data_IF_453318170138
#
_entry.id   IF_453318170138
#
_cell.length_a   1.000
_cell.length_b   1.000
_cell.length_c   1.000
_cell.angle_alpha   90.00
_cell.angle_beta   90.00
_cell.angle_gamma   90.00
#
_symmetry.space_group_name_H-M   'P 1'
#
loop_
_entity.id
_entity.type
_entity.pdbx_description
1 polymer ?
#
# COMPACT_ATOMS: atom_id res chain seq x y z
N UNK A 1 30.30 -5.98 -80.96
CA UNK A 1 31.01 -7.09 -79.76
C UNK A 1 29.77 -7.49 -79.14
N UNK A 2 29.47 -8.84 -78.94
CA UNK A 2 28.55 -10.07 -78.55
C UNK A 2 29.12 -10.16 -77.28
N UNK A 3 28.45 -9.70 -76.60
CA UNK A 3 28.81 -10.54 -75.15
C UNK A 3 29.09 -12.03 -74.92
N UNK A 4 29.82 -12.51 -74.02
CA UNK A 4 29.68 -13.94 -73.97
C UNK A 4 28.64 -14.39 -73.51
N UNK A 5 27.81 -15.38 -74.03
CA UNK A 5 26.86 -16.14 -73.29
C UNK A 5 27.07 -17.15 -72.71
N UNK A 6 27.44 -16.81 -70.72
CA UNK A 6 27.70 -17.30 -70.04
C UNK A 6 27.11 -18.76 -70.17
N UNK A 7 27.97 -19.84 -70.45
CA UNK A 7 27.01 -21.61 -70.55
C UNK A 7 26.72 -21.68 -68.95
N UNK A 8 25.77 -22.13 -69.77
CA UNK A 8 24.56 -22.65 -68.41
C UNK A 8 25.09 -23.98 -68.45
N UNK A 9 26.18 -24.32 -67.25
CA UNK A 9 26.30 -25.58 -66.40
C UNK A 9 24.87 -25.91 -65.79
N UNK A 10 23.89 -27.10 -66.42
CA UNK A 10 22.22 -27.57 -65.74
C UNK A 10 23.34 -27.98 -64.38
N UNK A 11 22.72 -26.91 -63.17
CA UNK A 11 22.73 -27.12 -61.63
C UNK A 11 22.68 -28.96 -61.78
N UNK A 12 23.17 -28.96 -60.66
CA UNK A 12 23.16 -30.84 -60.11
C UNK A 12 21.31 -30.71 -59.68
N UNK A 13 20.60 -31.54 -59.91
CA UNK A 13 18.83 -32.31 -60.03
C UNK A 13 18.63 -31.12 -58.58
N UNK A 14 18.15 -30.51 -58.35
CA UNK A 14 18.19 -30.03 -56.83
C UNK A 14 17.65 -31.02 -56.01
N UNK A 15 17.29 -32.00 -56.53
CA UNK A 15 16.75 -32.61 -55.26
C UNK A 15 18.53 -33.54 -54.70
N UNK A 16 19.41 -33.61 -55.63
CA UNK A 16 20.49 -34.45 -55.23
C UNK A 16 21.08 -33.48 -54.24
N UNK A 17 21.17 -32.11 -54.41
CA UNK A 17 21.75 -30.83 -54.06
C UNK A 17 20.73 -30.70 -52.60
N UNK A 18 19.97 -30.55 -52.81
CA UNK A 18 18.81 -30.89 -51.06
C UNK A 18 19.61 -32.03 -50.37
N UNK A 19 19.60 -33.08 -50.85
CA UNK A 19 20.50 -34.49 -50.30
C UNK A 19 21.46 -33.79 -49.04
N UNK A 20 22.34 -33.05 -49.61
CA UNK A 20 23.41 -32.74 -49.49
C UNK A 20 23.75 -31.39 -48.32
N UNK A 21 22.73 -30.50 -48.10
CA UNK A 21 22.66 -29.20 -47.70
C UNK A 21 22.02 -29.96 -45.69
N UNK A 22 22.69 -29.26 -45.48
CA UNK A 22 23.17 -29.50 -43.78
C UNK A 22 22.53 -28.38 -42.99
N UNK A 23 22.89 -27.18 -43.37
CA UNK A 23 22.18 -26.09 -43.04
C UNK A 23 21.30 -25.06 -43.90
N UNK A 24 20.03 -24.70 -42.99
CA UNK A 24 19.22 -23.91 -43.74
C UNK A 24 19.41 -22.57 -44.18
N UNK A 25 20.75 -22.16 -43.93
CA UNK A 25 21.25 -20.84 -44.48
C UNK A 25 21.75 -20.78 -45.98
N UNK A 26 22.53 -22.16 -46.11
CA UNK A 26 22.88 -22.92 -47.41
C UNK A 26 21.47 -23.47 -48.20
N UNK A 27 20.69 -23.98 -47.70
CA UNK A 27 19.47 -24.15 -48.13
C UNK A 27 19.11 -23.09 -49.21
N UNK A 28 18.54 -22.38 -48.60
CA UNK A 28 18.00 -20.27 -48.85
C UNK A 28 19.11 -19.85 -49.71
N UNK A 29 20.52 -20.28 -49.94
CA UNK A 29 21.20 -19.69 -50.46
C UNK A 29 21.32 -20.55 -52.37
N UNK A 30 21.15 -21.93 -52.25
CA UNK A 30 21.53 -22.60 -53.30
C UNK A 30 19.79 -23.13 -54.05
N UNK A 31 19.14 -22.16 -53.25
CA UNK A 31 17.64 -22.33 -53.76
C UNK A 31 17.47 -20.92 -54.48
N UNK A 32 18.40 -19.65 -54.47
CA UNK A 32 17.88 -18.64 -54.74
C UNK A 32 19.05 -18.41 -55.98
N UNK A 33 20.26 -19.01 -55.39
CA UNK A 33 21.89 -18.97 -56.32
C UNK A 33 21.39 -18.55 -57.89
N UNK A 34 20.47 -19.58 -58.59
CA UNK A 34 20.41 -19.59 -60.33
C UNK A 34 20.02 -18.30 -60.25
N UNK A 35 18.81 -18.05 -59.03
CA UNK A 35 18.09 -16.57 -59.90
C UNK A 35 18.60 -15.34 -59.71
N UNK A 36 19.74 -15.45 -58.84
CA UNK A 36 20.54 -14.19 -58.49
C UNK A 36 21.75 -14.09 -59.14
N UNK A 37 22.86 -15.37 -59.41
CA UNK A 37 23.75 -15.02 -59.94
C UNK A 37 23.61 -15.66 -61.30
N UNK A 38 23.12 -16.51 -61.74
CA UNK A 38 22.70 -17.05 -63.57
C UNK A 38 21.54 -16.09 -64.17
N UNK A 39 21.05 -15.57 -63.25
CA UNK A 39 19.73 -14.38 -64.42
C UNK A 39 18.64 -15.49 -64.71
N UNK A 40 18.57 -16.96 -64.02
CA UNK A 40 17.51 -18.05 -64.05
C UNK A 40 15.80 -17.07 -63.56
N UNK A 41 14.78 -17.21 -64.52
CA UNK A 41 13.60 -16.94 -64.57
C UNK A 41 13.40 -17.70 -63.01
N UNK A 42 12.41 -16.63 -61.90
CA UNK A 42 12.25 -17.21 -61.04
C UNK A 42 10.75 -18.15 -61.10
N UNK A 43 10.17 -18.63 -62.29
CA UNK A 43 8.75 -19.08 -62.46
C UNK A 43 9.76 -20.79 -62.87
N UNK A 44 10.79 -20.20 -63.83
CA UNK A 44 12.02 -21.74 -64.09
C UNK A 44 12.35 -22.34 -62.90
N UNK A 45 12.73 -21.27 -62.00
CA UNK A 45 13.60 -22.08 -60.56
C UNK A 45 12.07 -22.40 -59.62
N UNK A 46 11.19 -21.77 -59.70
CA UNK A 46 9.88 -22.24 -58.84
C UNK A 46 9.85 -23.59 -58.95
N UNK A 47 9.61 -23.96 -60.39
CA UNK A 47 9.20 -25.45 -61.09
C UNK A 47 10.35 -25.99 -60.61
N UNK A 48 11.32 -25.82 -61.15
CA UNK A 48 12.66 -26.60 -60.67
C UNK A 48 12.62 -27.86 -59.36
N UNK A 49 12.31 -26.56 -57.73
CA UNK A 49 12.46 -26.33 -56.41
C UNK A 49 11.23 -27.27 -56.04
N UNK A 50 10.07 -27.36 -56.72
CA UNK A 50 8.56 -27.35 -56.42
C UNK A 50 8.70 -26.06 -54.97
N UNK A 51 9.04 -25.36 -55.13
CA UNK A 51 8.74 -24.00 -54.28
C UNK A 51 8.13 -22.78 -54.97
N UNK A 52 6.74 -22.48 -54.47
CA UNK A 52 5.77 -21.42 -54.59
C UNK A 52 6.94 -20.08 -55.09
N UNK A 53 6.58 -19.56 -56.33
CA UNK A 53 7.32 -18.38 -56.73
C UNK A 53 7.23 -16.87 -55.74
N UNK A 54 6.62 -16.58 -55.00
CA UNK A 54 6.08 -15.74 -53.95
C UNK A 54 7.19 -15.89 -53.09
N UNK A 55 7.34 -16.73 -52.67
CA UNK A 55 8.67 -17.41 -51.70
C UNK A 55 10.23 -16.94 -52.34
N UNK A 56 9.65 -17.48 -53.70
CA UNK A 56 11.90 -17.32 -54.03
C UNK A 56 11.62 -15.85 -54.69
N UNK A 57 10.60 -14.98 -54.62
CA UNK A 57 10.64 -13.62 -54.85
C UNK A 57 10.92 -12.97 -53.34
N UNK A 58 10.43 -13.32 -52.45
CA UNK A 58 11.02 -12.35 -51.20
C UNK A 58 12.24 -13.59 -50.66
N UNK A 59 12.85 -14.41 -50.74
CA UNK A 59 13.97 -14.54 -50.81
C UNK A 59 15.21 -13.77 -51.50
N UNK A 60 14.80 -13.49 -52.88
CA UNK A 60 15.70 -13.05 -53.62
C UNK A 60 15.63 -11.53 -53.57
N UNK A 61 14.57 -10.84 -53.42
CA UNK A 61 14.47 -9.22 -52.48
C UNK A 61 15.49 -9.18 -51.28
N UNK A 62 15.13 -9.90 -50.19
CA UNK A 62 15.37 -9.99 -48.83
C UNK A 62 17.29 -10.22 -49.22
N UNK A 63 17.85 -11.07 -50.14
CA UNK A 63 19.50 -11.47 -50.80
C UNK A 63 20.02 -10.44 -51.16
N UNK A 64 18.78 -9.90 -51.99
CA UNK A 64 19.51 -8.13 -52.47
C UNK A 64 19.79 -6.63 -52.01
N UNK A 65 18.76 -6.78 -50.86
CA UNK A 65 18.65 -5.76 -49.68
C UNK A 65 19.63 -5.80 -48.52
N UNK A 66 20.02 -6.87 -48.41
CA UNK A 66 21.03 -7.29 -46.99
C UNK A 66 22.12 -8.43 -46.93
N UNK A 67 22.06 -8.94 -48.61
CA UNK A 67 23.22 -10.00 -49.08
C UNK A 67 22.63 -11.38 -48.24
N UNK A 68 23.86 -11.98 -48.26
CA UNK A 68 24.02 -13.57 -47.85
C UNK A 68 23.97 -13.68 -46.32
N UNK A 69 24.02 -12.58 -45.29
CA UNK A 69 23.36 -12.38 -43.79
C UNK A 69 21.77 -12.24 -43.69
N UNK A 70 20.61 -12.06 -44.48
CA UNK A 70 19.71 -12.34 -44.69
C UNK A 70 18.89 -13.53 -44.67
N UNK A 71 19.76 -14.26 -45.33
CA UNK A 71 19.42 -15.79 -46.21
C UNK A 71 18.44 -16.60 -45.22
N UNK A 72 18.55 -16.20 -43.62
CA UNK A 72 17.76 -16.45 -42.39
C UNK A 72 16.65 -15.88 -42.97
N UNK A 73 15.61 -15.84 -42.87
CA UNK A 73 14.46 -14.94 -42.55
C UNK A 73 14.93 -14.84 -40.86
N UNK A 74 14.81 -12.90 -41.00
CA UNK A 74 15.06 -12.29 -39.84
C UNK A 74 13.88 -12.81 -38.76
N UNK A 75 14.43 -13.23 -37.60
CA UNK A 75 13.75 -14.09 -36.60
C UNK A 75 12.58 -12.73 -36.10
N UNK A 76 11.60 -12.67 -37.58
CA UNK A 76 10.49 -11.28 -37.00
C UNK A 76 10.95 -10.30 -35.80
N UNK A 77 11.51 -9.39 -36.58
CA UNK A 77 11.72 -8.11 -35.80
C UNK A 77 11.00 -7.20 -37.09
N UNK A 78 9.94 -6.01 -36.94
CA UNK A 78 9.81 -5.54 -35.97
C UNK A 78 8.39 -5.44 -35.45
N UNK A 79 7.21 -6.01 -35.56
CA UNK A 79 6.12 -5.96 -35.11
C UNK A 79 6.29 -6.29 -33.66
N UNK A 80 7.32 -6.88 -33.07
CA UNK A 80 7.53 -7.35 -31.21
C UNK A 80 7.83 -6.06 -31.12
N UNK A 81 8.52 -5.19 -31.85
CA UNK A 81 9.09 -4.03 -30.51
C UNK A 81 8.10 -2.93 -30.45
N UNK A 82 7.06 -2.62 -31.53
CA UNK A 82 5.95 -1.75 -31.15
C UNK A 82 4.99 -2.54 -29.81
N UNK A 83 5.12 -3.74 -29.53
CA UNK A 83 4.75 -4.33 -28.68
C UNK A 83 5.02 -4.53 -27.51
N UNK A 84 6.24 -4.55 -27.15
CA UNK A 84 7.24 -4.38 -26.15
C UNK A 84 6.95 -2.93 -24.84
N UNK A 85 7.10 -3.56 -23.89
CA UNK A 85 6.72 -2.35 -22.69
C UNK A 85 7.79 -1.52 -22.78
N UNK A 86 7.50 -0.38 -22.87
CA UNK A 86 8.61 0.86 -22.66
C UNK A 86 10.02 0.01 -21.79
N UNK A 87 11.06 0.72 -21.89
CA UNK A 87 12.36 -0.08 -21.25
C UNK A 87 11.92 0.77 -19.89
N UNK A 88 11.19 1.81 -19.63
CA UNK A 88 11.14 3.03 -18.45
C UNK A 88 10.10 2.03 -17.21
N UNK A 89 8.79 1.65 -18.50
CA UNK A 89 8.32 1.04 -17.60
C UNK A 89 8.43 -0.74 -17.24
N UNK A 90 9.50 -1.36 -17.59
CA UNK A 90 10.05 -2.49 -17.20
C UNK A 90 10.99 -2.72 -16.17
N UNK A 91 11.56 -0.81 -16.14
CA UNK A 91 12.74 -0.78 -14.74
C UNK A 91 12.00 -0.78 -13.63
N UNK A 92 10.76 0.49 -14.15
CA UNK A 92 9.69 0.48 -13.04
C UNK A 92 8.96 -0.87 -11.78
N UNK A 93 8.51 -1.92 -13.28
CA UNK A 93 8.18 -2.77 -12.66
C UNK A 93 8.95 -3.97 -11.88
N UNK A 94 10.36 -3.90 -12.40
CA UNK A 94 11.22 -4.51 -11.69
C UNK A 94 11.28 -3.57 -10.36
N UNK A 95 11.47 -2.89 -10.19
CA UNK A 95 12.02 -1.46 -8.93
C UNK A 95 10.59 -1.78 -7.77
N UNK A 96 9.37 -1.71 -8.50
CA UNK A 96 8.32 -2.07 -7.13
C UNK A 96 8.52 -3.73 -6.91
N UNK A 97 8.38 -4.44 -7.77
CA UNK A 97 8.62 -5.96 -7.72
C UNK A 97 9.73 -6.28 -6.72
N UNK A 98 11.43 -5.91 -6.57
CA UNK A 98 12.13 -5.91 -5.60
C UNK A 98 11.55 -5.15 -4.54
N UNK A 99 10.81 -3.91 -4.22
CA UNK A 99 10.87 -3.32 -3.35
C UNK A 99 9.49 -3.77 -2.12
N UNK A 100 8.35 -4.65 -3.12
CA UNK A 100 7.32 -5.66 -2.59
C UNK A 100 7.37 -6.72 -2.98
N UNK A 101 8.28 -7.59 -2.52
CA UNK A 101 8.09 -9.16 -3.75
C UNK A 101 6.56 -9.65 -3.29
N UNK A 102 5.86 -9.42 -2.28
CA UNK A 102 4.32 -10.09 -2.27
C UNK A 102 3.84 -9.80 -3.46
N UNK A 103 3.88 -8.45 -4.32
CA UNK A 103 2.92 -8.06 -5.26
C UNK A 103 3.03 -8.54 -6.26
N UNK A 104 1.10 -8.47 -6.66
CA UNK A 104 0.63 -10.03 -7.74
C UNK A 104 1.10 -9.10 -9.25
N UNK A 105 1.02 -9.88 -10.07
CA UNK A 105 1.17 -9.73 -11.30
C UNK A 105 0.30 -8.47 -11.93
N UNK A 106 -1.05 -8.61 -11.82
CA UNK A 106 -2.28 -8.26 -12.19
C UNK A 106 -2.05 -6.92 -11.56
N UNK A 107 -1.14 -6.72 -10.21
CA UNK A 107 -1.57 -5.22 -9.67
C UNK A 107 -0.29 -4.91 -10.22
N UNK A 108 0.74 -5.30 -10.76
CA UNK A 108 1.72 -4.69 -11.29
C UNK A 108 1.23 -3.86 -12.52
N UNK A 109 0.69 -4.67 -13.53
CA UNK A 109 -0.37 -4.33 -14.92
C UNK A 109 -1.26 -3.44 -14.67
N UNK A 110 -1.88 -2.87 -13.33
CA UNK A 110 -2.66 -1.70 -13.01
C UNK A 110 -2.05 -0.69 -12.64
N UNK A 111 -0.77 -0.91 -11.80
CA UNK A 111 0.15 0.32 -11.73
C UNK A 111 0.86 0.78 -12.93
N UNK A 112 1.16 -0.18 -14.13
CA UNK A 112 1.73 0.87 -14.98
C UNK A 112 0.55 1.00 -16.08
N UNK A 113 -0.83 0.76 -15.67
CA UNK A 113 -1.63 1.35 -16.57
C UNK A 113 -1.79 2.91 -15.75
N UNK A 114 -1.77 3.42 -14.92
CA UNK A 114 -2.05 4.48 -13.86
C UNK A 114 -0.78 5.12 -14.52
N UNK A 115 0.45 4.80 -14.12
CA UNK A 115 1.52 5.80 -14.75
C UNK A 115 1.82 6.26 -15.98
N UNK A 116 2.01 4.56 -16.79
CA UNK A 116 2.48 5.08 -18.36
C UNK A 116 1.02 4.93 -19.43
N UNK A 117 -0.41 5.43 -18.89
CA UNK A 117 -1.25 5.05 -19.96
C UNK A 117 -1.47 3.52 -20.30
N UNK A 118 -0.44 2.57 -20.31
CA UNK A 118 -0.78 1.26 -20.98
C UNK A 118 -0.51 0.04 -19.77
N UNK A 119 -1.85 -1.07 -19.71
CA UNK A 119 -1.82 -2.28 -19.23
C UNK A 119 -1.38 -3.48 -19.70
N UNK A 120 -0.16 -3.22 -19.53
CA UNK A 120 0.80 -4.97 -20.13
C UNK A 120 0.04 -6.17 -19.78
N UNK A 121 -0.43 -7.11 -20.55
CA UNK A 121 -0.56 -8.28 -19.89
C UNK A 121 -0.25 -9.26 -18.63
N UNK A 122 -0.26 -9.69 -18.45
CA UNK A 122 0.02 -10.74 -17.10
C UNK A 122 1.25 -11.74 -17.67
N UNK A 123 0.89 -12.14 -19.38
CA UNK A 123 1.88 -12.67 -19.66
C UNK A 123 3.08 -12.33 -19.90
N UNK A 124 3.12 -10.57 -20.06
CA UNK A 124 4.25 -9.69 -20.27
C UNK A 124 4.81 -9.15 -18.72
N UNK A 125 4.11 -8.97 -18.27
CA UNK A 125 4.79 -9.12 -16.88
C UNK A 125 5.60 -10.01 -16.06
N UNK A 126 4.85 -11.26 -16.65
CA UNK A 126 5.80 -12.54 -16.15
C UNK A 126 6.92 -13.00 -16.84
N UNK A 127 6.87 -12.52 -18.04
CA UNK A 127 8.36 -12.17 -19.20
C UNK A 127 9.37 -11.35 -18.71
N UNK A 128 8.96 -9.95 -18.28
CA UNK A 128 9.51 -8.90 -18.10
C UNK A 128 10.37 -9.17 -17.06
N UNK A 129 9.51 -9.94 -15.97
CA UNK A 129 10.09 -10.42 -14.50
C UNK A 129 11.83 -11.50 -14.51
N UNK A 130 10.95 -12.35 -15.30
CA UNK A 130 11.84 -13.91 -15.96
C UNK A 130 12.87 -13.38 -16.63
N UNK A 131 12.96 -12.43 -17.43
CA UNK A 131 13.97 -11.95 -18.30
C UNK A 131 14.82 -10.74 -18.21
N UNK A 132 14.12 -11.06 -16.62
CA UNK A 132 15.35 -9.49 -15.99
C UNK A 132 15.82 -9.48 -14.67
N UNK A 133 17.30 -9.54 -14.39
CA UNK A 133 17.03 -9.48 -12.67
C UNK A 133 16.38 -8.40 -11.79
N UNK A 134 16.00 -8.60 -10.64
CA UNK A 134 15.55 -7.92 -9.90
C UNK A 134 16.81 -6.97 -9.39
N UNK A 135 16.36 -5.55 -9.45
CA UNK A 135 18.00 -4.24 -8.99
C UNK A 135 17.93 -4.82 -7.15
N UNK A 136 18.81 -4.59 -6.91
CA UNK A 136 19.16 -4.49 -5.16
C UNK A 136 19.00 -3.62 -4.62
N UNK A 137 17.42 -3.59 -4.32
CA UNK A 137 17.16 -2.22 -3.20
C UNK A 137 18.05 -1.93 -1.84
N UNK A 138 18.40 -0.97 -1.38
CA UNK A 138 18.48 -0.85 0.01
C UNK A 138 17.57 -0.52 0.78
N UNK A 139 16.98 0.05 0.18
CA UNK A 139 15.71 0.94 1.23
C UNK A 139 14.49 1.13 0.43
N UNK A 140 13.74 0.81 1.36
CA UNK A 140 12.05 0.90 0.86
C UNK A 140 11.60 2.73 0.68
N UNK A 141 11.02 2.96 -0.48
CA UNK A 141 10.36 3.82 -0.67
C UNK A 141 9.79 4.85 0.49
N UNK A 142 8.80 4.28 1.10
CA UNK A 142 7.94 4.08 2.39
C UNK A 142 8.63 3.31 3.57
N UNK A 143 8.84 3.67 4.71
CA UNK A 143 9.16 3.16 5.87
C UNK A 143 7.71 2.41 5.99
N UNK A 144 7.90 1.48 7.20
CA UNK A 144 6.59 0.89 7.88
C UNK A 144 5.84 2.09 8.52
N UNK A 145 4.42 2.09 8.59
CA UNK A 145 3.56 2.90 8.61
C UNK A 145 3.74 3.77 10.39
N UNK A 146 4.19 2.90 11.46
CA UNK A 146 4.38 3.13 12.73
C UNK A 146 5.73 3.79 12.85
N UNK A 147 6.79 4.21 11.75
CA UNK A 147 7.85 4.38 12.06
C UNK A 147 8.37 5.85 11.78
N UNK A 148 7.10 6.32 10.58
CA UNK A 148 6.79 7.54 10.03
C UNK A 148 6.41 8.03 11.01
N UNK A 149 7.34 9.67 12.02
CA UNK A 149 7.26 10.37 12.68
C UNK A 149 5.69 11.30 12.49
N UNK A 150 5.69 11.61 11.76
CA UNK A 150 4.49 12.64 11.60
C UNK A 150 3.21 11.53 11.42
N UNK A 151 1.95 12.09 11.52
CA UNK A 151 0.81 11.24 11.26
C UNK A 151 0.24 12.15 9.85
N UNK A 152 0.27 13.28 9.35
CA UNK A 152 -0.02 13.79 8.21
C UNK A 152 0.77 12.75 7.15
N UNK A 153 2.09 12.72 7.40
CA UNK A 153 2.74 11.76 6.11
C UNK A 153 2.44 10.63 6.17
N UNK A 154 2.42 9.93 7.53
CA UNK A 154 1.57 8.55 7.61
C UNK A 154 0.81 8.22 6.81
N UNK A 155 -0.31 9.21 6.16
CA UNK A 155 -1.41 9.24 5.61
C UNK A 155 -1.14 9.56 4.46
N UNK A 156 -0.20 10.46 4.22
CA UNK A 156 0.10 10.82 2.86
C UNK A 156 1.00 10.15 2.00
N UNK A 157 1.65 8.71 2.79
CA UNK A 157 2.16 7.47 1.82
C UNK A 157 1.07 6.79 1.52
N UNK A 158 -0.46 6.51 2.48
CA UNK A 158 -1.54 5.88 1.75
C UNK A 158 -1.63 6.48 0.64
N UNK A 159 -1.95 7.78 0.28
CA UNK A 159 -2.68 8.32 -0.64
C UNK A 159 -1.51 8.30 -1.90
N UNK A 160 -0.88 8.48 -1.52
CA UNK A 160 0.24 8.22 -3.09
C UNK A 160 0.10 6.94 -3.50
N UNK A 161 0.25 6.12 -2.56
CA UNK A 161 0.19 4.26 -3.04
C UNK A 161 -1.07 4.49 -3.77
N UNK A 162 -2.01 4.88 -3.30
CA UNK A 162 -3.19 4.31 -3.88
C UNK A 162 -3.38 5.31 -5.21
N UNK A 163 -2.68 6.50 -5.61
CA UNK A 163 -2.89 7.59 -6.35
C UNK A 163 -1.46 6.69 -7.71
N UNK A 164 -1.11 5.87 -7.32
CA UNK A 164 0.23 5.16 -8.46
C UNK A 164 -0.73 3.96 -8.51
N UNK A 165 -1.94 3.38 -8.74
CA UNK A 165 -2.56 2.27 -8.62
C UNK A 165 -2.64 0.60 -7.60
N UNK A 166 -1.95 1.48 -6.41
CA UNK A 166 -1.84 0.25 -5.48
C UNK A 166 -3.23 0.13 -4.76
N UNK A 167 -3.31 -1.52 -4.94
CA UNK A 167 -4.56 -2.16 -4.31
C UNK A 167 -4.66 -1.44 -2.72
N UNK A 168 -5.52 -1.67 -2.12
CA UNK A 168 -5.45 -1.23 -0.35
C UNK A 168 -5.04 -2.52 0.02
N UNK A 169 -5.32 -3.53 -0.18
CA UNK A 169 -4.57 -4.99 0.31
C UNK A 169 -3.11 -4.65 0.25
N UNK A 170 -2.45 -4.33 -0.92
CA UNK A 170 -1.30 -4.89 -1.22
C UNK A 170 -0.36 -3.50 -0.31
N UNK A 171 -1.35 -2.21 -0.29
CA UNK A 171 -1.05 -1.23 0.96
C UNK A 171 -0.95 -1.49 2.19
N UNK A 172 -1.75 -1.90 2.98
CA UNK A 172 -1.93 -2.69 3.73
C UNK A 172 -0.72 -3.72 4.05
N UNK A 173 -0.70 -4.45 3.74
CA UNK A 173 0.64 -5.41 3.26
C UNK A 173 1.96 -4.53 3.49
N UNK A 174 2.43 -3.99 2.53
CA UNK A 174 3.55 -2.96 2.03
C UNK A 174 4.04 -2.06 3.55
N UNK A 175 2.79 -1.09 3.76
CA UNK A 175 3.32 -0.34 5.32
C UNK A 175 3.05 -0.83 6.45
N UNK A 176 2.44 -2.00 6.23
CA UNK A 176 2.41 -3.31 8.09
C UNK A 176 1.21 -2.29 8.74
N UNK A 177 0.01 -2.48 8.07
CA UNK A 177 -1.03 -1.79 9.01
C UNK A 177 -2.30 -2.76 8.44
N UNK A 178 -3.62 -2.68 9.24
CA UNK A 178 -5.25 -2.85 8.84
C UNK A 178 -5.65 -2.27 7.37
N UNK A 179 -6.52 -3.21 6.74
CA UNK A 179 -7.12 -2.69 5.26
C UNK A 179 -8.35 -1.72 6.26
N UNK A 180 -8.88 -2.04 7.79
CA UNK A 180 -9.44 -0.84 7.82
C UNK A 180 -8.80 0.73 8.11
N UNK A 181 -7.44 0.61 8.48
CA UNK A 181 -6.72 1.69 8.90
C UNK A 181 -6.70 2.58 7.43
N UNK A 182 -6.65 1.81 6.12
CA UNK A 182 -6.69 2.08 4.82
C UNK A 182 -7.69 2.59 4.32
N UNK A 183 -9.16 2.06 4.33
CA UNK A 183 -9.74 2.78 4.21
C UNK A 183 -11.12 3.66 4.93
N UNK A 184 -10.45 3.66 6.79
CA UNK A 184 -10.83 5.22 7.72
C UNK A 184 -10.04 6.50 7.12
N UNK A 185 -8.40 5.88 6.13
CA UNK A 185 -7.52 7.34 6.00
C UNK A 185 -8.72 7.58 4.51
N UNK A 186 -8.84 7.04 3.77
CA UNK A 186 -9.87 7.28 2.25
C UNK A 186 -10.66 7.57 2.79
N UNK A 187 -11.48 7.51 3.44
CA UNK A 187 -13.14 8.10 3.55
C UNK A 187 -12.61 9.59 4.77
N UNK A 188 -11.88 9.22 5.11
CA UNK A 188 -11.45 10.31 5.83
C UNK A 188 -11.06 12.00 4.87
N UNK A 189 -10.09 11.61 3.84
CA UNK A 189 -10.08 12.03 2.74
C UNK A 189 -11.10 12.82 1.87
N UNK A 190 -11.57 11.71 1.33
CA UNK A 190 -13.17 12.05 0.84
C UNK A 190 -14.06 13.08 1.42
N UNK A 191 -14.28 12.97 2.37
CA UNK A 191 -15.23 13.87 3.10
C UNK A 191 -14.39 15.07 3.64
N UNK A 192 -13.17 15.44 3.80
CA UNK A 192 -12.48 16.28 4.55
C UNK A 192 -11.13 16.99 4.05
N UNK A 193 -10.94 16.03 2.94
CA UNK A 193 -9.98 16.55 2.32
C UNK A 193 -8.61 16.31 2.85
N UNK A 194 -7.75 17.49 2.80
CA UNK A 194 -6.15 17.80 3.84
C UNK A 194 -6.60 17.59 4.93
N UNK A 195 -7.85 18.09 5.69
CA UNK A 195 -8.21 18.55 7.19
C UNK A 195 -8.34 17.24 7.75
N UNK A 196 -8.81 15.88 7.05
CA UNK A 196 -8.81 15.03 7.21
C UNK A 196 -7.63 14.03 7.78
N UNK A 197 -6.24 14.55 7.15
CA UNK A 197 -5.16 14.05 7.40
C UNK A 197 -4.54 13.99 8.66
N UNK A 198 -5.34 15.22 9.22
CA UNK A 198 -4.77 15.70 10.84
C UNK A 198 -4.91 15.00 11.94
N UNK A 199 -4.30 15.08 12.85
CA UNK A 199 -4.51 14.24 14.10
C UNK A 199 -6.48 15.17 14.46
N UNK A 200 -7.39 14.29 14.64
CA UNK A 200 -8.32 14.50 15.76
C UNK A 200 -8.05 14.19 16.97
N UNK A 201 -8.64 15.75 17.60
CA UNK A 201 -8.51 15.54 19.16
C UNK A 201 -9.14 14.52 19.47
N UNK A 202 -8.69 13.92 20.29
CA UNK A 202 -9.48 12.86 21.22
C UNK A 202 -10.11 13.02 22.34
N UNK A 203 -10.16 14.36 22.50
CA UNK A 203 -11.17 14.71 23.41
C UNK A 203 -12.98 14.50 23.12
N UNK A 204 -13.47 14.01 24.28
CA UNK A 204 -15.42 13.88 23.56
C UNK A 204 -15.66 15.66 23.60
N UNK A 205 -16.69 15.37 22.08
CA UNK A 205 -16.74 16.53 21.66
C UNK A 205 -18.09 16.92 22.20
N UNK A 206 -18.52 16.39 23.05
CA UNK A 206 -19.80 16.77 24.49
C UNK A 206 -18.84 16.76 25.47
N UNK A 207 -18.09 17.26 26.01
CA UNK A 207 -17.74 17.72 27.11
C UNK A 207 -19.07 18.70 28.24
N UNK A 208 -19.23 17.73 28.97
CA UNK A 208 -20.61 18.38 30.18
C UNK A 208 -20.25 19.59 30.82
N UNK A 209 -19.36 20.21 29.97
CA UNK A 209 -19.03 21.81 30.69
C UNK A 209 -19.54 22.65 30.67
N UNK A 210 -20.59 22.62 29.63
CA UNK A 210 -21.63 23.76 29.52
C UNK A 210 -22.90 23.92 30.63
N UNK A 211 -23.56 22.38 31.02
CA UNK A 211 -24.01 22.34 32.47
C UNK A 211 -23.34 22.20 33.76
N UNK A 212 -22.09 22.38 33.59
CA UNK A 212 -20.98 22.27 34.58
C UNK A 212 -20.79 23.56 35.07
N UNK A 213 -20.69 24.33 34.41
CA UNK A 213 -20.55 26.03 34.80
C UNK A 213 -21.65 26.34 35.66
N UNK A 214 -23.14 26.01 35.47
CA UNK A 214 -24.24 26.32 36.43
C UNK A 214 -23.75 25.45 37.20
N UNK A 215 -23.95 24.22 37.61
CA UNK A 215 -23.90 23.66 38.23
C UNK A 215 -22.86 23.75 39.26
N UNK A 216 -21.63 23.80 38.77
CA UNK A 216 -20.39 24.47 39.58
C UNK A 216 -20.54 25.99 40.43
N UNK A 217 -21.13 26.73 39.71
CA UNK A 217 -21.89 27.84 40.18
C UNK A 217 -22.66 27.71 41.40
N UNK A 218 -23.87 27.11 41.22
CA UNK A 218 -24.40 26.05 42.35
C UNK A 218 -23.83 26.12 43.28
N UNK A 219 -23.02 24.85 43.19
CA UNK A 219 -22.18 24.00 44.17
C UNK A 219 -21.59 24.88 44.79
N UNK A 220 -20.89 25.69 44.05
CA UNK A 220 -19.80 26.95 44.88
C UNK A 220 -20.71 27.73 46.25
N UNK A 221 -22.03 28.31 45.63
CA UNK A 221 -23.19 29.13 46.47
C UNK A 221 -23.62 28.19 47.99
N UNK A 222 -23.54 26.91 47.69
CA UNK A 222 -23.91 26.03 48.60
C UNK A 222 -22.88 25.67 49.31
N UNK A 223 -21.97 25.30 48.62
CA UNK A 223 -20.64 24.75 49.46
C UNK A 223 -20.36 26.38 50.81
N UNK A 224 -20.55 27.37 50.08
CA UNK A 224 -20.24 28.67 51.50
C UNK A 224 -20.80 27.92 52.54
N UNK A 225 -21.84 27.10 52.88
CA UNK A 225 -22.16 26.32 54.28
C UNK A 225 -21.04 25.47 54.44
N UNK A 226 -20.28 25.56 55.61
CA UNK A 226 -19.45 24.49 55.72
C UNK A 226 -19.67 23.40 56.37
N UNK A 227 -21.16 22.92 56.60
CA UNK A 227 -22.05 21.77 57.29
C UNK A 227 -22.52 20.80 56.14
N UNK A 228 -21.99 21.53 54.59
CA UNK A 228 -22.88 20.45 53.69
C UNK A 228 -21.38 19.74 53.08
N UNK A 229 -21.32 18.77 53.17
CA UNK A 229 -20.95 17.74 52.88
C UNK A 229 -21.25 17.07 51.54
N UNK A 230 -20.49 16.62 50.46
CA UNK A 230 -20.70 16.11 48.68
C UNK A 230 -22.36 15.30 48.81
N UNK A 231 -22.43 14.54 49.97
CA UNK A 231 -23.45 13.48 50.18
C UNK A 231 -25.19 15.01 50.09
N UNK A 232 -24.83 15.33 50.92
CA UNK A 232 -25.77 16.17 51.62
C UNK A 232 -26.14 17.54 50.20
N UNK A 233 -24.84 18.23 49.43
CA UNK A 233 -25.04 18.49 48.31
C UNK A 233 -25.74 18.17 47.11
N UNK A 234 -25.05 16.80 47.27
CA UNK A 234 -26.26 15.88 46.32
C UNK A 234 -27.75 16.03 46.48
N UNK A 235 -28.24 16.05 47.72
CA UNK A 235 -29.94 15.77 47.94
C UNK A 235 -30.16 17.12 47.77
N UNK A 236 -29.66 18.42 47.88
CA UNK A 236 -29.68 19.82 47.67
C UNK A 236 -30.22 20.00 46.21
N UNK A 237 -29.24 19.60 45.57
CA UNK A 237 -29.13 19.64 44.01
C UNK A 237 -30.02 18.88 43.23
N UNK A 238 -31.09 17.92 44.09
CA UNK A 238 -31.29 17.09 43.48
C UNK A 238 -33.08 17.26 43.63
N UNK A 239 -33.21 18.01 44.91
CA UNK A 239 -34.53 18.41 45.32
C UNK A 239 -34.69 19.80 44.46
N UNK A 240 -33.81 20.46 44.09
CA UNK A 240 -33.81 21.72 42.85
C UNK A 240 -33.46 20.99 41.00
N UNK A 241 -33.94 19.48 41.08
CA UNK A 241 -34.10 19.15 39.64
C UNK A 241 -32.63 18.89 39.30
N UNK A 242 -31.38 19.07 39.80
CA UNK A 242 -30.40 19.33 39.34
C UNK A 242 -29.76 17.73 39.94
N UNK A 243 -29.58 16.78 38.15
CA UNK A 243 -29.43 15.21 38.68
C UNK A 243 -28.16 15.16 38.44
N UNK A 244 -27.17 15.50 39.65
CA UNK A 244 -25.82 14.81 39.38
C UNK A 244 -25.13 14.20 40.51
N UNK A 245 -24.28 13.19 40.68
CA UNK A 245 -23.41 12.16 40.94
C UNK A 245 -23.58 12.52 42.53
N UNK A 246 -23.31 11.98 43.59
CA UNK A 246 -22.38 12.82 44.63
C UNK A 246 -20.93 12.56 44.26
N UNK A 247 -20.27 11.60 43.52
CA UNK A 247 -18.98 11.55 43.22
C UNK A 247 -18.70 12.38 42.50
N UNK A 248 -19.17 13.31 41.50
CA UNK A 248 -19.21 14.61 40.73
C UNK A 248 -18.99 15.82 41.70
N UNK A 249 -20.64 15.97 42.69
CA UNK A 249 -20.56 17.18 43.93
C UNK A 249 -19.18 17.29 44.54
N UNK A 250 -18.53 16.17 45.20
CA UNK A 250 -16.91 15.91 45.17
C UNK A 250 -15.92 16.44 44.78
N UNK A 251 -16.33 16.05 43.02
CA UNK A 251 -15.10 16.37 42.24
C UNK A 251 -14.96 17.88 42.58
N UNK A 252 -16.52 18.87 42.39
CA UNK A 252 -16.79 19.92 42.24
C UNK A 252 -16.52 20.50 42.68
N UNK A 253 -16.87 20.33 44.60
CA UNK A 253 -16.80 20.60 45.95
C UNK A 253 -14.55 21.18 45.67
N UNK A 254 -14.41 19.83 45.56
CA UNK A 254 -12.71 19.96 45.49
C UNK A 254 -11.63 21.43 44.51
N UNK A 255 -12.12 21.07 43.10
CA UNK A 255 -12.08 22.05 42.60
C UNK A 255 -12.18 23.72 42.91
N UNK A 256 -13.63 23.64 43.78
CA UNK A 256 -14.02 24.92 44.16
C UNK A 256 -13.26 25.27 45.60
N UNK A 257 -12.38 24.41 46.17
CA UNK A 257 -11.54 24.51 47.15
C UNK A 257 -9.98 24.89 46.71
N UNK A 258 -9.94 25.03 45.91
CA UNK A 258 -8.98 24.86 44.83
C UNK A 258 -8.76 26.06 44.21
N UNK A 259 -10.04 27.02 43.63
CA UNK A 259 -9.74 28.33 42.85
C UNK A 259 -10.53 29.26 43.89
N UNK A 260 -11.38 29.16 45.08
CA UNK A 260 -11.71 29.96 45.84
C UNK A 260 -10.88 29.42 47.05
N UNK A 261 -10.36 30.32 47.87
CA UNK A 261 -9.83 29.73 49.37
C UNK A 261 -10.55 30.25 50.29
N UNK A 262 -11.65 31.04 50.34
CA UNK A 262 -12.85 31.06 51.15
C UNK A 262 -13.83 30.28 51.26
N UNK A 263 -13.32 29.24 50.58
CA UNK A 263 -14.47 27.75 50.40
C UNK A 263 -13.39 26.16 51.35
N UNK A 264 -12.02 26.64 51.72
CA UNK A 264 -11.77 25.61 52.30
C UNK A 264 -11.29 25.58 53.74
N UNK A 265 -12.47 24.50 54.22
CA UNK A 265 -12.82 24.24 55.62
C UNK A 265 -11.37 24.60 56.63
N UNK A 266 -11.87 25.33 57.77
CA UNK A 266 -10.82 25.59 58.81
C UNK A 266 -10.16 24.21 58.93
N UNK A 267 -8.49 24.56 59.25
CA UNK A 267 -8.04 23.20 59.86
C UNK A 267 -8.69 22.37 61.04
N UNK A 268 -8.27 21.06 60.98
CA UNK A 268 -9.18 20.59 61.91
C UNK A 268 -9.06 20.40 63.44
N UNK A 269 -9.83 20.85 64.62
CA UNK A 269 -8.71 20.95 65.87
C UNK A 269 -7.78 19.56 65.72
N UNK A 270 -6.66 20.03 66.86
CA UNK A 270 -5.77 19.26 67.35
C UNK A 270 -6.58 17.64 67.76
N UNK A 271 -6.58 16.60 67.46
CA UNK A 271 -7.03 15.06 67.59
C UNK A 271 -6.92 15.27 69.37
N UNK A 272 -7.81 15.58 69.82
CA UNK A 272 -8.43 15.29 71.61
C UNK A 272 -7.26 13.44 71.48
N UNK A 273 -6.62 13.60 72.50
CA UNK A 273 -6.08 12.46 72.99
C UNK A 273 -7.36 11.37 73.30
N UNK A 274 -6.69 10.05 73.15
CA UNK A 274 -7.75 9.06 73.20
C UNK A 274 -8.36 8.88 74.85
N UNK A 275 -9.46 9.31 74.72
CA UNK A 275 -10.19 9.51 76.21
C UNK A 275 -9.68 7.91 76.46
N UNK A 276 -9.57 7.43 77.23
CA UNK A 276 -9.41 6.02 78.08
C UNK A 276 -11.04 5.20 78.49
N UNK A 277 -11.52 4.45 77.70
CA UNK A 277 -12.76 4.02 77.61
C UNK A 277 -13.30 3.02 78.79
N UNK A 278 -14.17 3.14 79.50
CA UNK A 278 -13.99 2.56 81.44
C UNK A 278 -14.03 0.81 80.96
N UNK A 279 -14.69 0.34 79.62
CA UNK A 279 -14.87 -1.01 79.47
C UNK A 279 -14.45 -1.15 78.23
N UNK A 280 -12.30 -0.71 77.96
CA UNK A 280 -11.52 -1.34 76.96
C UNK A 280 -11.57 -2.60 77.06
N UNK A 281 -12.10 -3.36 76.28
CA UNK A 281 -11.52 -4.84 75.97
C UNK A 281 -10.02 -5.10 75.73
N UNK A 282 -9.50 -5.82 76.45
CA UNK A 282 -8.29 -6.56 76.22
C UNK A 282 -7.96 -7.38 74.95
N UNK A 283 -9.35 -7.84 74.93
CA UNK A 283 -9.05 -8.96 73.69
C UNK A 283 -10.27 -9.24 72.88
N UNK A 284 -10.34 -9.65 71.35
CA UNK A 284 -11.22 -9.82 70.49
C UNK A 284 -12.63 -10.21 70.33
N UNK A 285 -12.49 -10.79 71.70
CA UNK A 285 -13.96 -11.68 72.23
C UNK A 285 -14.47 -11.47 73.21
N UNK A 286 -13.47 -10.19 73.91
CA UNK A 286 -14.37 -10.08 75.17
C UNK A 286 -15.58 -8.98 74.99
N UNK A 287 -17.17 -9.70 75.21
CA UNK A 287 -18.01 -9.05 75.38
C UNK A 287 -18.05 -8.44 76.58
N UNK A 288 -18.48 -7.09 76.72
CA UNK A 288 -18.45 -6.35 78.46
C UNK A 288 -19.36 -7.01 79.36
N UNK A 289 -20.26 -7.77 79.06
CA UNK A 289 -20.51 -8.51 79.89
C UNK A 289 -20.49 -9.93 80.59
N UNK A 290 -20.14 -9.99 81.63
CA UNK A 290 -19.71 -10.86 82.84
C UNK A 290 -20.50 -10.19 83.79
N UNK A 291 -21.43 -11.13 84.50
CA UNK A 291 -21.35 -10.71 85.93
C UNK A 291 -20.39 -11.04 86.92
N UNK A 292 -20.09 -10.83 88.30
CA UNK A 292 -18.97 -11.31 89.19
C UNK A 292 -19.55 -12.71 89.30
N UNK A 293 -19.41 -14.20 89.67
CA UNK A 293 -19.82 -15.22 89.91
C UNK A 293 -18.72 -15.31 91.95
N UNK A 294 -19.47 -15.03 92.66
CA UNK A 294 -19.55 -15.77 93.58
C UNK A 294 -18.98 -17.06 94.42
#
# INVERSE_FOLDING_TARGET
MAAPQRTREPSPAWQQLEMKLTCPKQHVYELIRPVVLFDQPVAERAAETATAERTLYRHVQTFRQHGLGATQRPATAPIRAAARLPAEAIAYLLAIKAEYPPMRHYELATICLVRFGRRPSIKTVKRALATNSLPMLTTRRFPPYHTIPDIVERRRAILRLITEGWTKKSIAGYLGISRKTVHGVLKRWDTEGLAGLKRRSSAPHRHGRRLASMVQHHVRRLQRNPLLGAWRLHAALRREGIHVSPRTCGRLMAINREVFPELRPPEPPPKKDPQPMPFAAQYRHQSPRGYPDD
#
